data_IF_851739224392
#
_entry.id   IF_851739224392
#
_cell.length_a   1.000
_cell.length_b   1.000
_cell.length_c   1.000
_cell.angle_alpha   90.00
_cell.angle_beta   90.00
_cell.angle_gamma   90.00
#
_symmetry.space_group_name_H-M   'P 1'
#
loop_
_entity.id
_entity.type
_entity.pdbx_description
1 polymer ?
#
# COMPACT_ATOMS: atom_id res chain seq x y z
N UNK A 1 25.60 23.84 24.68
CA UNK A 1 27.11 23.32 23.79
C UNK A 1 26.04 21.88 23.40
N UNK A 2 25.91 21.70 21.93
CA UNK A 2 25.37 19.81 21.23
C UNK A 2 27.08 19.49 21.10
N UNK A 3 27.02 17.98 21.49
CA UNK A 3 28.52 17.42 21.33
C UNK A 3 27.65 16.15 20.27
N UNK A 4 28.50 15.87 19.04
CA UNK A 4 28.29 14.63 18.67
C UNK A 4 29.57 13.41 18.76
N UNK A 5 29.05 12.18 19.14
CA UNK A 5 30.04 11.53 18.87
C UNK A 5 29.86 10.66 17.85
N UNK A 6 31.00 10.03 17.15
CA UNK A 6 30.39 9.58 15.69
C UNK A 6 30.75 8.30 15.65
N UNK A 7 31.37 7.55 16.68
CA UNK A 7 31.35 6.33 17.28
C UNK A 7 30.91 5.51 18.17
N UNK A 8 29.68 6.14 18.53
CA UNK A 8 28.27 5.57 19.06
C UNK A 8 27.56 5.58 17.61
N UNK A 9 27.48 4.60 17.09
CA UNK A 9 26.38 4.05 16.18
C UNK A 9 25.32 3.33 16.98
N UNK A 10 24.33 3.99 15.96
CA UNK A 10 22.53 3.26 16.45
C UNK A 10 22.06 2.70 15.55
N UNK A 11 20.68 3.01 14.80
CA UNK A 11 20.09 2.34 13.71
C UNK A 11 20.83 2.67 11.93
N UNK A 12 20.86 1.88 11.53
CA UNK A 12 21.12 2.11 9.96
C UNK A 12 19.12 2.96 9.30
N UNK A 13 19.25 3.98 8.59
CA UNK A 13 18.17 4.74 8.17
C UNK A 13 18.11 3.98 6.59
N UNK A 14 17.03 3.82 6.41
CA UNK A 14 16.51 3.07 5.05
C UNK A 14 16.40 4.13 4.54
N UNK A 15 15.44 5.10 4.84
CA UNK A 15 15.70 6.58 4.01
C UNK A 15 14.15 7.46 3.93
N UNK A 16 13.92 8.18 2.96
CA UNK A 16 12.89 9.17 3.51
C UNK A 16 11.95 9.26 1.93
N UNK A 17 10.81 9.40 2.36
CA UNK A 17 9.74 9.88 1.06
C UNK A 17 8.56 10.46 1.53
N UNK A 18 7.78 10.10 0.77
CA UNK A 18 5.94 10.01 0.80
C UNK A 18 5.02 8.90 0.05
N UNK A 19 3.81 9.46 0.18
CA UNK A 19 2.59 8.24 -0.10
C UNK A 19 2.18 9.05 -1.24
N UNK A 20 2.39 8.04 -2.71
CA UNK A 20 1.01 7.92 -3.77
C UNK A 20 -0.03 7.78 -3.73
N UNK A 21 -0.77 8.23 -3.31
CA UNK A 21 -2.24 8.46 -2.80
C UNK A 21 -3.00 8.55 -4.09
N UNK A 22 -4.47 8.40 -4.08
CA UNK A 22 -4.49 8.53 -5.39
C UNK A 22 -5.43 10.17 -5.94
N UNK A 23 -5.61 10.68 -4.24
CA UNK A 23 -5.60 12.29 -5.12
C UNK A 23 -3.98 13.02 -5.04
N UNK A 24 -3.04 12.65 -4.77
CA UNK A 24 -1.88 12.80 -4.94
C UNK A 24 -1.21 12.96 -6.30
N UNK A 25 -1.64 11.48 -6.96
CA UNK A 25 -1.85 11.03 -8.40
C UNK A 25 -2.41 11.97 -9.09
N UNK A 26 -3.87 12.04 -8.94
CA UNK A 26 -4.42 12.63 -9.44
C UNK A 26 -4.19 14.38 -9.62
N UNK A 27 -3.82 14.64 -8.74
CA UNK A 27 -3.39 16.13 -8.36
C UNK A 27 -2.12 16.64 -9.58
N UNK A 28 -0.84 15.42 -9.46
CA UNK A 28 0.01 15.70 -10.03
C UNK A 28 -0.20 15.29 -11.39
N UNK A 29 -0.96 15.05 -11.67
CA UNK A 29 -1.63 14.45 -13.38
C UNK A 29 -2.70 15.37 -14.31
N UNK A 30 -3.45 16.19 -13.32
CA UNK A 30 -4.08 17.50 -13.43
C UNK A 30 -2.87 18.89 -13.73
N UNK A 31 -1.70 18.56 -13.50
CA UNK A 31 -1.11 19.48 -13.81
C UNK A 31 -0.28 19.46 -15.27
N UNK A 32 0.30 20.16 -16.04
CA UNK A 32 0.85 19.82 -17.51
C UNK A 32 1.86 18.79 -17.37
N UNK A 33 2.66 18.55 -18.64
CA UNK A 33 3.33 17.44 -18.63
C UNK A 33 4.82 18.26 -18.05
N UNK A 34 5.46 18.91 -18.18
CA UNK A 34 6.73 20.16 -17.91
C UNK A 34 6.28 20.25 -16.24
N UNK A 35 5.28 20.50 -16.02
CA UNK A 35 5.04 21.27 -14.44
C UNK A 35 5.11 19.67 -13.48
N UNK A 36 4.75 18.61 -14.29
CA UNK A 36 4.55 17.43 -13.65
C UNK A 36 6.28 16.84 -13.01
N UNK A 37 6.76 16.98 -13.95
CA UNK A 37 7.88 16.48 -13.93
C UNK A 37 8.87 17.80 -13.55
N UNK A 38 8.83 18.62 -13.36
CA UNK A 38 9.48 19.54 -11.69
C UNK A 38 9.10 19.15 -11.03
N UNK A 39 7.74 18.83 -10.21
CA UNK A 39 7.10 18.02 -9.60
C UNK A 39 8.06 17.20 -8.84
N UNK A 40 7.80 16.33 -9.78
CA UNK A 40 8.92 14.98 -9.67
C UNK A 40 10.11 14.98 -9.74
N UNK A 41 10.89 15.44 -10.03
CA UNK A 41 12.11 15.65 -9.87
C UNK A 41 12.81 16.52 -8.69
N UNK A 42 11.74 17.77 -8.43
CA UNK A 42 11.78 18.23 -7.06
C UNK A 42 11.72 17.44 -5.77
N UNK A 43 11.20 16.12 -5.79
CA UNK A 43 11.24 15.04 -4.91
C UNK A 43 12.29 13.99 -5.14
N UNK A 44 12.14 13.48 -6.30
CA UNK A 44 12.99 12.38 -6.61
C UNK A 44 14.37 12.72 -7.43
N UNK A 45 14.03 13.62 -7.91
CA UNK A 45 15.23 14.04 -8.81
C UNK A 45 16.79 14.20 -7.80
N UNK A 46 17.71 13.56 -8.24
CA UNK A 46 19.23 14.08 -7.86
C UNK A 46 19.79 15.73 -7.33
N UNK A 47 19.05 16.45 -8.21
CA UNK A 47 18.90 17.73 -7.82
C UNK A 47 18.12 18.57 -6.99
N UNK A 48 16.80 17.58 -6.35
CA UNK A 48 15.79 18.30 -5.43
C UNK A 48 16.33 17.68 -4.41
N UNK A 49 15.27 17.06 -3.47
CA UNK A 49 15.33 15.99 -2.27
C UNK A 49 15.61 15.01 -1.92
N UNK A 50 15.38 14.43 -3.31
CA UNK A 50 16.52 13.12 -3.61
C UNK A 50 15.55 11.83 -2.87
N UNK A 51 14.36 11.50 -2.42
CA UNK A 51 13.36 10.64 -2.00
C UNK A 51 13.90 9.45 -2.35
N UNK A 52 13.82 8.21 -1.40
CA UNK A 52 14.48 6.88 -1.80
C UNK A 52 13.13 6.16 -1.41
N UNK A 53 12.00 6.80 -0.86
CA UNK A 53 10.70 5.71 -0.40
C UNK A 53 9.61 6.38 -1.06
N UNK A 54 8.68 5.48 -1.31
CA UNK A 54 6.90 5.76 -1.96
C UNK A 54 6.30 5.00 -1.05
N UNK A 55 5.66 5.14 -0.20
CA UNK A 55 4.73 4.56 0.45
C UNK A 55 3.01 4.47 -0.10
N UNK A 56 3.16 3.30 -1.13
CA UNK A 56 1.46 2.97 -1.60
C UNK A 56 0.17 2.62 -1.23
N UNK A 57 -0.73 3.13 -1.34
CA UNK A 57 -2.09 2.34 -0.67
C UNK A 57 -2.49 0.92 -1.33
N UNK A 58 -2.46 0.25 -0.88
CA UNK A 58 -3.28 -1.04 -1.23
C UNK A 58 -4.93 -0.81 -1.28
N UNK A 59 -5.09 -0.23 -2.66
CA UNK A 59 -6.78 -0.32 -2.76
C UNK A 59 -7.08 1.32 -2.53
N UNK A 60 -8.75 1.69 -2.51
CA UNK A 60 -9.35 3.33 -2.38
C UNK A 60 -8.68 3.27 -0.46
N UNK A 61 -8.06 4.67 -0.04
CA UNK A 61 -8.11 5.51 0.94
C UNK A 61 -9.44 6.56 1.18
N UNK A 62 -9.08 7.45 2.39
CA UNK A 62 -9.49 8.56 2.67
C UNK A 62 -9.18 9.69 1.58
N UNK A 63 -8.07 9.33 1.12
CA UNK A 63 -7.37 10.53 -0.14
C UNK A 63 -7.89 9.42 -1.78
N UNK A 64 -9.18 8.82 -1.99
CA UNK A 64 -9.31 8.32 -2.72
C UNK A 64 -11.05 9.21 -3.23
N UNK A 65 -11.18 9.30 -4.45
CA UNK A 65 -12.49 10.23 -4.64
C UNK A 65 -13.86 9.17 -4.47
N UNK A 66 -13.28 7.65 -4.32
CA UNK A 66 -14.61 6.50 -3.84
C UNK A 66 -13.50 5.68 -2.91
N UNK A 67 -14.80 4.46 -2.10
CA UNK A 67 -14.32 3.81 -1.71
C UNK A 67 -14.05 2.38 -2.49
N UNK A 68 -13.03 1.59 -2.70
CA UNK A 68 -12.88 0.38 -3.60
C UNK A 68 -12.33 -0.32 -3.05
N UNK A 69 -11.80 -1.95 -3.51
CA UNK A 69 -10.78 -3.29 -3.22
C UNK A 69 -10.38 -3.44 -4.66
N UNK A 70 -9.75 -4.54 -4.82
CA UNK A 70 -9.28 -5.66 -6.11
C UNK A 70 -10.62 -6.71 -5.65
N UNK A 71 -11.02 -6.97 -4.89
CA UNK A 71 -12.11 -8.19 -5.05
C UNK A 71 -13.24 -7.87 -4.15
N UNK A 72 -13.98 -7.34 -5.46
CA UNK A 72 -15.24 -6.58 -5.39
C UNK A 72 -16.75 -7.32 -5.37
N UNK A 73 -16.46 -8.52 -6.35
CA UNK A 73 -17.51 -9.88 -6.81
C UNK A 73 -17.99 -10.36 -5.42
N UNK A 74 -18.59 -10.24 -4.98
CA UNK A 74 -18.82 -10.96 -3.23
C UNK A 74 -18.83 -12.51 -3.77
N UNK A 75 -17.98 -13.22 -2.91
CA UNK A 75 -18.26 -14.54 -2.27
C UNK A 75 -16.92 -15.10 -3.95
N UNK A 76 -16.39 -14.23 -4.35
CA UNK A 76 -15.15 -14.87 -5.11
C UNK A 76 -13.95 -14.78 -4.79
N UNK A 77 -13.88 -16.52 -3.55
CA UNK A 77 -13.53 -16.92 -2.55
C UNK A 77 -12.28 -17.28 -4.11
N UNK A 78 -11.94 -17.47 -4.80
CA UNK A 78 -10.74 -17.54 -5.66
C UNK A 78 -10.01 -16.51 -6.26
N UNK A 79 -10.63 -15.44 -6.43
CA UNK A 79 -9.40 -14.62 -6.32
C UNK A 79 -9.57 -14.26 -8.49
N UNK A 80 -10.46 -15.09 -8.45
CA UNK A 80 -10.77 -15.15 -10.43
C UNK A 80 -11.12 -13.93 -10.87
N UNK A 81 -11.75 -12.82 -9.89
CA UNK A 81 -12.12 -11.52 -10.46
C UNK A 81 -11.35 -10.18 -9.75
N UNK A 82 -10.29 -10.53 -9.39
CA UNK A 82 -9.13 -9.92 -8.85
C UNK A 82 -8.80 -9.01 -9.66
N UNK A 83 -8.82 -7.81 -9.43
CA UNK A 83 -8.23 -6.65 -11.08
C UNK A 83 -7.59 -5.37 -10.36
N UNK A 84 -6.71 -5.05 -10.57
CA UNK A 84 -6.65 -3.44 -10.07
C UNK A 84 -7.16 -2.59 -10.67
N UNK A 85 -7.72 -1.21 -10.45
CA UNK A 85 -8.89 -0.57 -10.50
C UNK A 85 -8.22 0.52 -11.50
N UNK A 86 -9.08 1.40 -12.18
CA UNK A 86 -8.27 2.75 -12.68
C UNK A 86 -7.42 3.48 -12.33
N UNK A 87 -7.65 3.91 -10.70
CA UNK A 87 -6.34 4.30 -10.07
C UNK A 87 -5.02 3.99 -10.06
N UNK A 88 -5.16 3.11 -10.37
CA UNK A 88 -4.17 2.24 -10.09
C UNK A 88 -2.89 2.43 -11.59
N UNK A 89 -4.06 2.29 -12.51
CA UNK A 89 -3.70 1.90 -13.89
C UNK A 89 -3.26 3.28 -14.43
N UNK A 90 -4.09 4.17 -14.41
CA UNK A 90 -4.05 5.90 -14.36
C UNK A 90 -3.21 6.53 -13.66
N UNK A 91 -2.89 6.72 -12.81
CA UNK A 91 -2.06 6.98 -11.76
C UNK A 91 -1.44 6.67 -11.36
N UNK A 92 -1.70 5.84 -9.98
CA UNK A 92 -0.44 5.22 -9.10
C UNK A 92 0.75 4.82 -10.24
N UNK A 93 0.69 3.73 -11.15
CA UNK A 93 1.58 3.10 -11.72
C UNK A 93 2.30 3.97 -12.29
N UNK A 94 1.90 4.84 -13.37
CA UNK A 94 2.75 5.64 -14.36
C UNK A 94 3.29 6.72 -13.22
N UNK A 95 3.19 7.16 -12.81
CA UNK A 95 3.94 8.42 -11.25
C UNK A 95 4.96 7.45 -10.87
N UNK A 96 4.53 6.48 -10.45
CA UNK A 96 5.68 5.41 -9.63
C UNK A 96 6.90 5.16 -10.66
N UNK A 97 6.50 5.04 -11.83
CA UNK A 97 7.96 4.65 -12.62
C UNK A 97 8.34 5.81 -13.50
N UNK A 98 7.61 6.85 -13.52
CA UNK A 98 8.87 8.25 -13.68
C UNK A 98 9.25 8.25 -12.50
N UNK A 99 8.87 7.91 -10.98
CA UNK A 99 9.49 8.47 -10.08
C UNK A 99 10.92 7.36 -10.05
N UNK A 100 10.70 6.17 -10.28
CA UNK A 100 11.83 5.29 -10.49
C UNK A 100 12.73 4.96 -11.43
N UNK A 101 12.56 6.11 -12.70
CA UNK A 101 13.20 6.53 -13.74
C UNK A 101 14.18 7.60 -13.12
N UNK A 102 13.96 8.51 -12.28
CA UNK A 102 14.86 9.43 -11.77
C UNK A 102 15.55 9.16 -10.36
N UNK A 103 15.39 7.96 -10.47
CA UNK A 103 15.75 7.29 -9.18
C UNK A 103 16.77 6.27 -9.48
N UNK A 104 17.20 5.63 -10.99
CA UNK A 104 17.91 4.52 -11.40
C UNK A 104 17.16 3.35 -10.42
N UNK A 105 15.59 3.28 -10.31
CA UNK A 105 15.64 2.36 -9.51
C UNK A 105 15.65 2.04 -8.11
N UNK A 106 16.52 3.63 -7.36
CA UNK A 106 16.90 2.73 -6.16
C UNK A 106 15.29 3.25 -5.18
N UNK A 107 14.09 3.13 -5.69
CA UNK A 107 13.32 3.69 -4.98
C UNK A 107 12.61 2.44 -3.66
N UNK A 108 12.46 2.13 -2.60
CA UNK A 108 12.03 1.45 -1.72
C UNK A 108 10.07 1.43 -2.02
N UNK A 109 9.40 0.78 -2.55
CA UNK A 109 8.16 0.99 -2.33
C UNK A 109 7.56 -0.24 -1.15
N UNK A 110 6.85 0.91 -0.29
CA UNK A 110 5.94 0.37 0.79
C UNK A 110 4.44 0.35 0.62
N UNK A 111 4.05 -0.44 1.05
CA UNK A 111 2.39 -0.78 0.58
C UNK A 111 1.51 -1.41 1.98
N UNK A 112 0.45 -1.07 1.90
CA UNK A 112 -0.33 -0.81 3.41
C UNK A 112 -1.86 -1.05 2.49
N UNK A 113 -2.68 -2.33 2.81
CA UNK A 113 -4.37 -1.59 2.98
C UNK A 113 -4.79 -0.95 3.17
N UNK A 114 -5.92 -0.44 3.80
CA UNK A 114 -6.98 0.41 4.57
C UNK A 114 -7.81 -0.59 4.64
N UNK A 115 -8.56 -1.82 3.95
CA UNK A 115 -9.83 -2.70 4.36
C UNK A 115 -9.85 -3.83 3.09
N UNK A 116 -10.36 -4.90 4.11
CA UNK A 116 -10.84 -5.58 2.64
C UNK A 116 -12.16 -5.28 1.98
N UNK A 117 -12.53 -5.98 1.16
CA UNK A 117 -13.99 -5.79 0.83
C UNK A 117 -14.64 -5.85 1.60
N UNK A 118 -16.09 -4.79 1.36
CA UNK A 118 -17.25 -5.67 2.18
C UNK A 118 -17.88 -6.52 2.57
N UNK A 119 -18.02 -7.43 1.70
CA UNK A 119 -18.58 -8.72 1.81
C UNK A 119 -17.59 -9.41 2.09
N UNK A 120 -16.37 -9.43 3.16
CA UNK A 120 -15.50 -10.69 3.70
C UNK A 120 -15.34 -10.06 4.96
N UNK A 121 -15.90 -9.23 5.55
CA UNK A 121 -16.10 -8.70 6.94
C UNK A 121 -17.47 -8.53 7.79
N UNK A 122 -16.70 -8.75 9.03
CA UNK A 122 -18.16 -9.44 10.27
C UNK A 122 -19.56 -7.53 9.61
N UNK A 123 -19.68 -6.95 9.26
CA UNK A 123 -20.68 -5.59 8.77
C UNK A 123 -19.55 -5.28 7.33
N UNK A 124 -21.05 -5.37 6.32
CA UNK A 124 -20.99 -4.75 4.76
C UNK A 124 -20.43 -3.47 5.02
N UNK A 125 -19.45 -2.95 5.55
CA UNK A 125 -19.33 -1.51 5.49
C UNK A 125 -17.40 -1.25 4.99
N UNK A 126 -17.34 0.27 4.67
CA UNK A 126 -15.98 0.67 4.44
C UNK A 126 -15.81 1.23 5.92
N UNK A 127 -16.65 2.11 6.64
CA UNK A 127 -16.37 3.33 7.80
C UNK A 127 -16.47 2.75 9.05
N UNK A 128 -17.42 1.50 9.32
CA UNK A 128 -17.87 1.09 10.44
C UNK A 128 -16.50 -0.01 11.20
N UNK A 129 -17.09 0.23 12.56
CA UNK A 129 -16.42 -0.68 13.32
C UNK A 129 -16.12 -2.29 13.12
N UNK A 130 -15.55 -2.81 11.89
CA UNK A 130 -16.16 -4.26 10.67
C UNK A 130 -14.72 -4.99 10.92
N UNK A 131 -14.75 -5.48 11.51
CA UNK A 131 -13.00 -6.94 10.81
C UNK A 131 -13.44 -8.19 9.78
N UNK A 132 -12.38 -8.11 9.82
CA UNK A 132 -12.18 -9.76 8.73
C UNK A 132 -12.77 -10.83 9.38
N UNK A 133 -14.09 -11.26 8.64
CA UNK A 133 -14.32 -12.69 8.93
C UNK A 133 -13.42 -13.79 8.88
N UNK A 134 -13.48 -14.82 10.43
CA UNK A 134 -12.70 -15.82 10.18
C UNK A 134 -12.06 -16.55 8.78
N UNK A 135 -13.10 -16.86 8.21
CA UNK A 135 -13.23 -17.73 6.71
C UNK A 135 -12.67 -17.49 6.15
N UNK A 136 -12.40 -15.79 6.23
CA UNK A 136 -11.55 -15.25 4.95
C UNK A 136 -10.33 -14.67 4.98
N UNK A 137 -9.45 -15.40 6.09
CA UNK A 137 -8.03 -14.88 6.71
C UNK A 137 -7.62 -15.85 5.55
N UNK A 138 -7.47 -16.65 5.30
CA UNK A 138 -6.60 -17.58 3.94
C UNK A 138 -7.04 -16.13 2.53
N UNK A 139 -8.22 -16.06 2.88
CA UNK A 139 -8.40 -15.36 1.03
C UNK A 139 -8.23 -13.98 1.20
N UNK A 140 -8.14 -13.56 2.12
CA UNK A 140 -7.35 -12.10 2.68
C UNK A 140 -5.65 -12.10 2.28
N UNK A 141 -4.71 -13.37 2.43
CA UNK A 141 -3.49 -13.46 2.60
C UNK A 141 -3.14 -13.67 1.20
N UNK A 142 -3.98 -14.64 0.37
CA UNK A 142 -3.98 -14.55 -0.86
C UNK A 142 -4.05 -13.25 -1.82
N UNK A 143 -5.38 -12.37 -0.96
CA UNK A 143 -5.13 -11.13 -1.82
C UNK A 143 -4.13 -10.33 -1.96
N UNK A 144 -3.24 -10.13 -0.85
CA UNK A 144 -1.49 -9.88 -0.92
C UNK A 144 -0.71 -10.39 -2.16
N UNK A 145 -0.76 -11.64 -2.43
CA UNK A 145 -0.13 -12.17 -3.22
C UNK A 145 -0.53 -11.81 -4.80
N UNK A 146 -1.87 -11.68 -5.02
CA UNK A 146 -2.35 -11.04 -6.09
C UNK A 146 -2.20 -9.89 -6.17
N UNK A 147 -2.06 -9.08 -5.27
CA UNK A 147 -1.68 -7.67 -5.51
C UNK A 147 0.29 -7.27 -5.52
N UNK A 148 0.92 -8.31 -5.09
CA UNK A 148 2.06 -8.36 -5.51
C UNK A 148 2.63 -8.80 -6.87
N UNK A 149 1.65 -9.85 -7.45
CA UNK A 149 1.85 -10.37 -8.97
C UNK A 149 1.50 -9.70 -9.73
N UNK A 150 0.18 -8.36 -9.47
CA UNK A 150 -0.60 -7.15 -10.10
C UNK A 150 0.82 -6.06 -10.89
N UNK A 151 1.25 -6.14 -9.34
CA UNK A 151 2.34 -4.75 -9.57
C UNK A 151 3.65 -5.17 -10.16
N UNK A 152 4.10 -6.49 -9.55
CA UNK A 152 5.31 -7.04 -10.39
C UNK A 152 5.08 -7.18 -11.89
N UNK A 153 4.00 -8.02 -12.11
CA UNK A 153 3.49 -7.52 -14.07
C UNK A 153 3.76 -6.25 -14.17
N UNK A 154 3.05 -5.02 -13.22
CA UNK A 154 3.19 -3.75 -13.93
C UNK A 154 5.06 -3.33 -14.05
N UNK A 155 5.63 -4.05 -13.77
CA UNK A 155 6.94 -3.98 -13.67
C UNK A 155 7.59 -2.90 -11.95
N UNK A 156 6.74 -2.94 -11.24
CA UNK A 156 6.82 -2.66 -9.60
C UNK A 156 7.08 -3.58 -8.95
N UNK A 157 8.26 -3.49 -7.94
CA UNK A 157 8.28 -4.29 -6.73
C UNK A 157 8.36 -3.62 -5.52
N UNK A 158 7.33 -4.24 -4.39
CA UNK A 158 7.63 -4.24 -2.83
C UNK A 158 8.74 -4.34 -2.13
N UNK A 159 9.10 -3.57 -1.82
CA UNK A 159 10.34 -3.50 -0.50
C UNK A 159 9.88 -4.13 0.34
N UNK A 160 8.66 -3.61 0.77
CA UNK A 160 8.21 -4.12 2.22
C UNK A 160 6.57 -3.72 2.39
N UNK A 161 5.53 -4.43 3.26
CA UNK A 161 4.05 -4.13 3.66
C UNK A 161 4.07 -4.19 4.68
N UNK A 162 2.74 -3.26 5.66
CA UNK A 162 2.28 -3.57 6.85
C UNK A 162 0.81 -4.14 6.86
N UNK A 163 0.53 -5.12 7.52
CA UNK A 163 -0.65 -5.76 7.58
C UNK A 163 -1.77 -4.88 7.58
N UNK A 164 -1.81 -3.88 8.20
CA UNK A 164 -3.12 -3.09 7.91
C UNK A 164 -2.65 -1.33 8.47
N UNK A 165 -3.82 -0.81 7.79
CA UNK A 165 -3.57 0.76 8.02
C UNK A 165 -4.14 1.01 9.72
N UNK A 166 -3.80 1.22 10.85
CA UNK A 166 -4.50 2.04 11.57
C UNK A 166 -5.62 1.10 12.42
N UNK A 167 -5.00 -0.34 12.89
CA UNK A 167 -5.78 -1.33 13.32
C UNK A 167 -6.93 -1.03 14.12
N UNK A 168 -6.43 -0.36 15.05
CA UNK A 168 -7.26 0.23 15.88
C UNK A 168 -8.15 1.88 15.70
N UNK A 169 -7.87 2.06 14.20
CA UNK A 169 -8.79 3.38 14.36
C UNK A 169 -10.04 3.40 14.81
N UNK A 170 -11.01 2.36 14.61
CA UNK A 170 -12.48 1.98 15.17
C UNK A 170 -12.74 2.67 16.63
N UNK A 171 -11.80 2.95 17.37
CA UNK A 171 -11.83 3.79 18.71
C UNK A 171 -11.71 5.11 17.99
N UNK A 172 -11.86 5.86 16.92
CA UNK A 172 -12.23 7.07 16.63
C UNK A 172 -12.79 7.16 15.73
N UNK A 173 -13.52 8.84 15.90
CA UNK A 173 -14.44 8.90 14.58
C UNK A 173 -14.48 9.55 13.38
N UNK A 174 -13.73 8.68 13.08
CA UNK A 174 -13.18 8.46 11.33
C UNK A 174 -13.60 8.11 10.22
N UNK A 175 -14.48 9.23 9.38
CA UNK A 175 -14.95 8.54 8.43
C UNK A 175 -13.79 8.19 7.32
N UNK A 176 -13.47 7.14 7.18
CA UNK A 176 -12.31 6.65 5.97
C UNK A 176 -12.74 4.95 6.11
N UNK A 177 -12.96 4.68 5.15
CA UNK A 177 -12.12 3.09 4.80
C UNK A 177 -11.06 2.34 5.77
N UNK A 178 -11.64 1.45 6.52
CA UNK A 178 -10.81 0.79 7.65
C UNK A 178 -10.93 -1.02 7.82
N UNK A 179 -10.65 -1.50 8.25
CA UNK A 179 -11.03 -2.64 8.91
C UNK A 179 -10.07 -2.86 10.08
N UNK A 180 -10.65 -3.32 11.19
CA UNK A 180 -10.42 -3.36 12.59
C UNK A 180 -9.49 -4.79 12.91
N UNK A 181 -8.45 -4.39 13.57
CA UNK A 181 -7.75 -5.95 14.23
C UNK A 181 -7.30 -5.52 15.08
N UNK A 182 -7.78 -6.22 16.71
CA UNK A 182 -6.75 -6.64 18.06
C UNK A 182 -5.24 -6.99 17.47
N UNK A 183 -3.85 -6.87 18.29
CA UNK A 183 -2.88 -6.84 18.49
C UNK A 183 -2.81 -8.46 18.31
N UNK A 184 -3.47 -9.40 18.87
CA UNK A 184 -3.96 -10.59 18.93
C UNK A 184 -4.45 -11.54 17.91
N UNK A 185 -5.69 -10.85 16.89
CA UNK A 185 -5.95 -11.04 15.81
C UNK A 185 -5.03 -10.43 14.91
N UNK A 186 -4.34 -9.47 14.92
CA UNK A 186 -3.14 -9.16 13.65
C UNK A 186 -2.18 -10.42 13.90
N UNK A 187 -1.71 -10.43 15.19
CA UNK A 187 -0.16 -11.35 15.23
C UNK A 187 -0.78 -13.26 14.68
N UNK A 188 -1.85 -13.28 15.21
CA UNK A 188 -2.14 -14.94 14.58
C UNK A 188 -2.58 -14.95 13.12
N UNK A 189 -3.21 -13.71 12.67
CA UNK A 189 -3.00 -13.77 11.10
C UNK A 189 -1.83 -13.43 10.03
N UNK A 190 -0.99 -12.93 11.07
CA UNK A 190 0.31 -12.89 10.40
C UNK A 190 0.91 -14.14 10.07
N UNK A 191 1.14 -14.98 11.66
CA UNK A 191 1.62 -15.92 11.83
C UNK A 191 1.15 -17.24 10.88
N UNK A 192 -0.15 -17.70 11.05
CA UNK A 192 -0.88 -18.28 10.70
C UNK A 192 -1.48 -18.34 8.94
N UNK A 193 -1.43 -17.29 8.67
CA UNK A 193 -2.01 -17.15 6.72
C UNK A 193 -1.16 -16.03 6.19
N UNK A 194 -0.50 -14.62 6.73
CA UNK A 194 0.04 -13.69 5.90
C UNK A 194 1.38 -14.47 5.25
N UNK A 195 2.20 -14.72 6.57
CA UNK A 195 3.85 -15.43 6.35
C UNK A 195 3.81 -16.59 5.53
N UNK A 196 3.10 -17.22 6.18
CA UNK A 196 3.61 -18.66 5.12
C UNK A 196 3.06 -18.43 3.94
N UNK A 197 1.73 -17.82 3.69
CA UNK A 197 1.49 -17.71 2.00
C UNK A 197 2.36 -16.75 1.50
N UNK A 198 2.94 -15.53 1.85
CA UNK A 198 4.02 -14.94 1.09
C UNK A 198 5.08 -15.80 0.94
N UNK A 199 5.89 -16.06 2.14
CA UNK A 199 7.23 -17.22 1.72
C UNK A 199 6.90 -17.95 0.71
N UNK A 200 5.39 -18.66 0.44
CA UNK A 200 5.49 -19.83 -0.23
C UNK A 200 5.16 -19.43 -1.72
N UNK A 201 4.56 -18.26 -2.27
CA UNK A 201 4.48 -17.45 -3.14
C UNK A 201 5.92 -16.55 -3.58
N UNK A 202 7.15 -16.64 -2.89
CA UNK A 202 8.31 -16.11 -3.23
C UNK A 202 9.48 -17.44 -3.83
N UNK A 203 8.89 -18.76 -3.18
CA UNK A 203 9.73 -19.81 -3.63
C UNK A 203 9.10 -20.29 -4.81
N UNK A 204 7.54 -19.91 -5.54
CA UNK A 204 7.49 -20.61 -6.88
C UNK A 204 7.50 -19.86 -7.76
N UNK A 205 8.70 -18.60 -7.86
CA UNK A 205 8.53 -17.71 -8.87
C UNK A 205 10.47 -17.51 -8.74
#
# INVERSE_FOLDING_TARGET
KITVNQTDMYQKIFGFGGAMTDSAAINILNLTHNTSDNLLESYFGPHGINYNFIRMPMGGTDFSTRPYTYAMTENDISLSDFNLQPEDYNYKIPLTKRAQELKENEIKLLTVPWTASPWMKTKYSWTNNAKLRPEYRQLWANYFVKYFEAYRNAGLEFWGVSSQNEPVNYIYAVNASRMTWTAEEERDWIIEYLSPTLVTSMHRI
#
